data_IF_042706895798
#
_entry.id   IF_042706895798
#
_cell.length_a   1.000
_cell.length_b   1.000
_cell.length_c   1.000
_cell.angle_alpha   90.00
_cell.angle_beta   90.00
_cell.angle_gamma   90.00
#
_symmetry.space_group_name_H-M   'P 1'
#
loop_
_entity.id
_entity.type
_entity.pdbx_description
1 polymer ?
#
# COMPACT_ATOMS: atom_id res chain seq x y z
N UNK A 1 -18.63 5.61 -16.69
CA UNK A 1 -18.93 5.38 -17.76
C UNK A 1 -18.07 4.47 -18.48
N UNK A 2 -17.62 3.58 -17.75
CA UNK A 2 -16.70 2.43 -17.21
C UNK A 2 -16.37 1.64 -18.49
N UNK A 3 -15.38 1.44 -19.04
CA UNK A 3 -15.31 -0.10 -20.11
C UNK A 3 -15.51 -1.43 -18.49
N UNK A 4 -15.45 -2.32 -19.68
CA UNK A 4 -15.85 -3.62 -18.63
C UNK A 4 -14.92 -3.86 -18.27
N UNK A 5 -14.61 -4.59 -17.73
CA UNK A 5 -13.54 -5.40 -17.18
C UNK A 5 -12.45 -6.10 -17.98
N UNK A 6 -12.69 -6.50 -18.74
CA UNK A 6 -11.67 -7.03 -19.97
C UNK A 6 -11.13 -5.92 -21.02
N UNK A 7 -12.20 -4.92 -21.49
CA UNK A 7 -11.77 -3.89 -22.02
C UNK A 7 -10.22 -2.60 -21.17
N UNK A 8 -10.90 -3.01 -19.81
CA UNK A 8 -9.72 -2.21 -18.56
C UNK A 8 -8.50 -2.88 -18.92
N UNK A 9 -8.31 -4.20 -18.93
CA UNK A 9 -7.16 -5.40 -19.22
C UNK A 9 -6.42 -5.10 -20.15
N UNK A 10 -7.14 -4.96 -21.25
CA UNK A 10 -7.05 -4.61 -22.73
C UNK A 10 -6.19 -3.07 -23.03
N UNK A 11 -6.89 -1.89 -22.48
CA UNK A 11 -6.16 -0.58 -22.55
C UNK A 11 -5.27 -0.82 -21.65
N UNK A 12 -4.67 -1.79 -20.38
CA UNK A 12 -3.35 -1.29 -19.74
C UNK A 12 -2.60 -2.11 -20.36
N UNK A 13 -2.71 -3.27 -21.11
CA UNK A 13 -1.71 -4.05 -21.83
C UNK A 13 -1.30 -3.03 -23.05
N UNK A 14 -2.37 -2.21 -23.65
CA UNK A 14 -2.04 -1.62 -24.99
C UNK A 14 -0.87 -0.32 -24.16
N UNK A 15 -1.41 0.64 -23.16
CA UNK A 15 -1.24 1.34 -22.47
C UNK A 15 0.84 1.11 -22.27
N UNK A 16 1.35 -0.47 -21.67
CA UNK A 16 2.47 -0.90 -21.65
C UNK A 16 3.02 -1.16 -23.13
N UNK A 17 2.37 -1.55 -23.85
CA UNK A 17 3.19 -2.20 -25.27
C UNK A 17 3.63 -0.52 -25.82
N UNK A 18 2.67 0.36 -25.47
CA UNK A 18 2.79 1.58 -26.13
C UNK A 18 4.08 2.37 -25.80
N UNK A 19 4.03 1.88 -24.55
CA UNK A 19 5.25 2.92 -23.78
C UNK A 19 6.71 1.88 -23.66
N UNK A 20 6.38 0.35 -24.02
CA UNK A 20 7.84 -0.35 -24.30
C UNK A 20 8.24 0.43 -25.23
N UNK A 21 7.28 0.86 -27.13
CA UNK A 21 8.02 0.76 -27.80
C UNK A 21 7.99 2.72 -27.82
N UNK A 22 7.75 3.48 -26.75
CA UNK A 22 8.00 4.81 -27.16
C UNK A 22 7.93 5.50 -25.81
N UNK A 23 9.13 4.87 -24.91
CA UNK A 23 9.44 5.45 -23.44
C UNK A 23 9.26 7.32 -23.39
N UNK A 24 7.69 7.39 -22.35
CA UNK A 24 7.28 8.56 -21.83
C UNK A 24 6.62 8.46 -20.88
N UNK A 25 6.42 10.12 -20.19
CA UNK A 25 5.78 10.02 -18.80
C UNK A 25 4.60 9.58 -19.62
N UNK A 26 3.65 8.89 -18.30
CA UNK A 26 1.94 8.13 -18.70
C UNK A 26 2.35 8.43 -16.91
N UNK A 27 0.60 9.64 -17.16
CA UNK A 27 0.00 9.87 -15.61
C UNK A 27 -1.13 9.11 -15.68
N UNK A 28 -1.59 8.90 -14.91
CA UNK A 28 -3.35 8.09 -14.87
C UNK A 28 -3.82 8.11 -13.46
N UNK A 29 -4.94 8.82 -13.54
CA UNK A 29 -5.55 8.87 -12.70
C UNK A 29 -6.52 7.89 -12.01
N UNK A 30 -7.17 7.41 -11.22
CA UNK A 30 -7.87 6.32 -10.71
C UNK A 30 -8.24 5.77 -9.69
N UNK A 31 -9.09 5.80 -8.95
CA UNK A 31 -9.43 5.00 -7.45
C UNK A 31 -9.54 3.61 -7.91
N UNK A 32 -9.37 2.64 -9.01
CA UNK A 32 -9.35 1.13 -9.44
C UNK A 32 -7.69 0.70 -9.47
N UNK A 33 -7.26 0.34 -7.89
CA UNK A 33 -5.97 0.52 -7.34
C UNK A 33 -5.82 -1.05 -7.86
N UNK A 34 -6.19 -2.30 -8.20
CA UNK A 34 -5.75 -4.09 -8.38
C UNK A 34 -5.43 -3.73 -9.81
N UNK A 35 -6.44 -2.90 -10.43
CA UNK A 35 -5.63 -3.16 -12.08
C UNK A 35 -4.46 -2.57 -12.48
N UNK A 36 -4.18 -0.87 -11.62
CA UNK A 36 -3.22 -1.09 -12.27
C UNK A 36 -1.87 -1.19 -11.74
N UNK A 37 -1.83 -1.60 -10.36
CA UNK A 37 -0.68 -1.88 -9.20
C UNK A 37 0.63 -2.75 -10.68
N UNK A 38 -0.30 -3.50 -11.09
CA UNK A 38 0.96 -4.21 -12.48
C UNK A 38 1.68 -3.70 -13.09
N UNK A 39 1.13 -2.33 -13.59
CA UNK A 39 1.44 -1.34 -14.77
C UNK A 39 2.38 -0.09 -14.23
N UNK A 40 2.10 0.75 -13.32
CA UNK A 40 2.90 1.31 -12.67
C UNK A 40 4.15 1.17 -12.28
N UNK A 41 4.86 1.92 -11.84
CA UNK A 41 6.64 2.27 -11.36
C UNK A 41 6.26 3.18 -10.56
N UNK A 42 5.72 4.11 -10.54
CA UNK A 42 5.59 5.12 -9.22
C UNK A 42 3.92 5.86 -8.96
N UNK A 43 3.54 6.05 -7.45
CA UNK A 43 2.48 6.47 -7.33
C UNK A 43 2.24 7.58 -6.06
N UNK A 44 1.56 8.20 -6.73
CA UNK A 44 1.02 9.41 -5.64
C UNK A 44 -0.42 9.75 -5.25
N UNK A 45 -0.63 9.70 -3.98
CA UNK A 45 -1.71 9.03 -3.11
C UNK A 45 -2.16 10.85 -2.95
N UNK A 46 -3.29 11.28 -3.18
CA UNK A 46 -4.13 11.89 -2.96
C UNK A 46 -4.76 12.09 -2.03
N UNK A 47 -5.21 12.64 -1.12
CA UNK A 47 -6.23 13.13 -0.04
C UNK A 47 -6.93 14.61 0.08
N UNK A 48 -7.53 14.82 0.04
CA UNK A 48 -8.24 16.45 -0.03
C UNK A 48 -7.46 17.29 -0.47
N UNK A 49 -7.31 17.35 -1.38
CA UNK A 49 -5.85 18.36 -1.78
C UNK A 49 -4.80 18.15 -1.67
N UNK A 50 -4.06 17.89 -0.85
CA UNK A 50 -2.79 17.18 -0.37
C UNK A 50 -2.31 16.09 -0.85
N UNK A 51 -0.60 16.06 -1.35
CA UNK A 51 -0.05 14.64 -1.25
C UNK A 51 -0.12 14.34 -0.06
N UNK A 52 -0.26 12.74 0.08
CA UNK A 52 -0.26 12.08 1.94
C UNK A 52 0.67 11.28 1.03
N UNK A 53 1.19 10.45 0.28
CA UNK A 53 2.47 9.54 -0.23
C UNK A 53 2.47 9.44 -1.58
N UNK A 54 4.11 9.44 -1.67
CA UNK A 54 4.91 9.57 -3.39
C UNK A 54 6.27 8.99 -3.24
N UNK A 55 6.02 7.58 -3.80
CA UNK A 55 7.08 6.93 -3.78
C UNK A 55 7.35 5.81 -4.97
N UNK A 56 8.30 4.75 -4.78
CA UNK A 56 7.59 4.05 -6.44
C UNK A 56 7.39 2.63 -5.63
N UNK A 57 6.51 1.79 -6.83
CA UNK A 57 6.14 0.45 -6.27
C UNK A 57 7.07 -0.27 -5.50
N UNK A 58 7.70 -0.37 -6.18
CA UNK A 58 9.17 -1.28 -5.27
C UNK A 58 9.23 -0.84 -4.05
N UNK A 59 9.02 0.57 -3.59
CA UNK A 59 9.40 1.18 -2.01
C UNK A 59 8.36 0.11 -1.13
N UNK A 60 7.05 0.30 -1.78
CA UNK A 60 5.62 0.08 -1.36
C UNK A 60 6.03 -1.96 -0.73
N UNK A 61 6.23 -2.20 -2.15
CA UNK A 61 6.41 -3.79 -2.20
C UNK A 61 7.76 -3.82 -0.43
N UNK A 62 8.50 -3.40 -0.76
CA UNK A 62 9.56 -4.06 0.55
C UNK A 62 9.30 -2.93 1.91
N UNK A 63 8.15 -2.31 2.22
CA UNK A 63 8.43 -1.64 3.18
C UNK A 63 6.67 -1.74 3.78
N UNK A 64 5.69 -2.16 2.75
CA UNK A 64 4.40 -2.35 2.99
C UNK A 64 4.22 -3.60 4.17
N UNK A 65 3.81 -3.38 5.40
CA UNK A 65 3.96 -5.06 5.74
C UNK A 65 2.44 -4.40 6.83
N UNK A 66 1.65 -5.85 6.89
CA UNK A 66 0.72 -6.20 8.28
C UNK A 66 1.56 -6.85 9.35
N UNK A 67 1.19 -6.48 10.72
CA UNK A 67 1.98 -7.63 11.96
C UNK A 67 1.10 -7.56 12.66
N UNK A 68 0.70 -9.10 12.51
CA UNK A 68 -0.75 -9.07 13.98
C UNK A 68 0.05 -10.52 14.64
N UNK A 69 -0.94 -10.00 16.06
CA UNK A 69 -0.41 -11.16 17.09
C UNK A 69 -1.08 -10.92 18.06
N UNK A 70 -0.57 -11.23 19.42
CA UNK A 70 -0.60 -10.48 20.62
C UNK A 70 -0.48 -8.83 20.96
N UNK A 71 -1.46 -8.35 21.42
CA UNK A 71 -0.90 -7.03 21.45
C UNK A 71 0.57 -6.08 22.28
N UNK A 72 0.57 -7.30 23.44
CA UNK A 72 2.35 -6.42 23.69
C UNK A 72 3.27 -7.22 22.61
N UNK A 73 2.82 -8.16 22.24
CA UNK A 73 4.20 -8.56 21.09
C UNK A 73 4.68 -7.75 19.96
N UNK A 74 2.95 -7.19 19.27
CA UNK A 74 3.08 -6.75 18.17
C UNK A 74 3.65 -5.19 18.72
N UNK A 75 3.29 -5.00 19.42
CA UNK A 75 3.55 -3.10 20.13
C UNK A 75 5.20 -3.28 20.33
N UNK A 76 5.90 -4.47 21.29
CA UNK A 76 7.09 -4.54 20.99
C UNK A 76 7.96 -4.68 19.76
N UNK A 77 7.68 -5.52 18.76
CA UNK A 77 7.68 -5.37 17.24
C UNK A 77 7.70 -4.26 16.26
N UNK A 78 7.03 -3.24 16.51
CA UNK A 78 6.56 -2.05 15.89
C UNK A 78 7.24 -0.95 16.72
N UNK A 79 7.64 -0.63 17.68
CA UNK A 79 7.89 0.10 18.78
C UNK A 79 8.87 1.49 18.19
N UNK A 80 9.41 0.98 16.94
CA UNK A 80 10.35 1.59 16.59
C UNK A 80 10.27 2.39 14.95
N UNK A 81 9.23 1.47 14.69
CA UNK A 81 8.75 1.58 13.02
C UNK A 81 8.00 2.63 12.78
N UNK A 82 7.75 3.00 11.86
CA UNK A 82 6.69 4.13 11.19
C UNK A 82 5.89 3.00 10.78
N UNK A 83 4.98 3.35 11.52
CA UNK A 83 3.14 2.63 11.84
C UNK A 83 2.45 3.70 10.81
N UNK A 84 1.38 2.98 9.80
CA UNK A 84 0.38 4.08 9.14
C UNK A 84 -0.50 4.11 10.07
N UNK A 85 -1.26 2.72 10.60
CA UNK A 85 -1.93 2.51 11.58
C UNK A 85 -1.95 0.87 12.21
N UNK A 86 -3.02 1.10 13.35
CA UNK A 86 -2.88 0.34 14.21
C UNK A 86 -4.43 -0.05 14.57
N UNK A 87 -5.09 -1.55 14.76
CA UNK A 87 -6.34 -1.41 15.46
C UNK A 87 -5.85 -2.83 16.77
N UNK A 88 -6.48 -2.96 17.58
CA UNK A 88 -6.66 -3.45 18.61
C UNK A 88 -8.01 -4.16 18.85
N UNK A 89 -8.37 -5.50 19.23
CA UNK A 89 -9.49 -6.25 19.42
C UNK A 89 -9.61 -7.32 20.48
N UNK A 90 -9.46 -7.25 21.48
CA UNK A 90 -10.03 -8.54 22.51
C UNK A 90 -8.38 -8.94 23.09
N UNK A 91 -7.02 -7.87 22.93
CA UNK A 91 -6.11 -7.94 23.03
C UNK A 91 -5.14 -8.56 22.14
N UNK A 92 -5.79 -9.15 21.01
CA UNK A 92 -5.13 -8.89 19.31
C UNK A 92 -4.76 -7.40 19.12
N UNK A 93 -3.61 -6.92 18.59
CA UNK A 93 -3.47 -6.10 18.15
C UNK A 93 -2.95 -6.27 16.25
N UNK A 94 -3.26 -5.51 15.43
CA UNK A 94 -2.82 -5.72 13.86
C UNK A 94 -2.20 -3.96 13.14
N UNK A 95 -0.99 -3.88 13.01
CA UNK A 95 -0.45 -2.97 12.83
C UNK A 95 -0.30 -2.92 11.73
N UNK A 96 -0.06 -1.80 10.96
CA UNK A 96 0.20 -1.57 9.38
C UNK A 96 1.50 -0.53 9.25
N UNK A 97 2.33 -0.96 9.13
CA UNK A 97 3.57 0.11 8.37
C UNK A 97 4.65 0.08 7.22
N UNK A 98 4.99 1.20 7.25
CA UNK A 98 5.80 1.38 6.19
C UNK A 98 7.44 1.54 6.35
N UNK A 99 7.50 0.41 6.72
CA UNK A 99 9.04 0.46 6.97
C UNK A 99 9.88 -0.95 6.68
N UNK A 100 11.04 -0.98 6.99
CA UNK A 100 11.72 -2.72 6.68
C UNK A 100 11.06 -3.29 8.01
N UNK A 101 10.63 -4.49 7.39
CA UNK A 101 9.85 -5.82 8.07
C UNK A 101 10.80 -6.04 9.66
N UNK A 102 10.26 -6.61 10.40
CA UNK A 102 10.79 -6.69 11.73
C UNK A 102 11.53 -8.13 11.69
N UNK A 103 11.82 -8.79 12.78
CA UNK A 103 12.18 -10.35 12.27
C UNK A 103 11.09 -11.16 12.88
N UNK A 104 10.99 -12.04 12.05
CA UNK A 104 9.94 -13.12 12.48
C UNK A 104 9.85 -13.76 13.36
N UNK A 105 9.24 -14.10 14.32
CA UNK A 105 9.51 -14.43 15.65
C UNK A 105 8.20 -15.44 15.70
N UNK A 106 7.85 -16.49 16.61
CA UNK A 106 6.65 -17.51 16.90
C UNK A 106 5.31 -17.05 17.35
N UNK A 107 5.49 -15.39 17.96
CA UNK A 107 4.73 -15.08 18.29
C UNK A 107 3.50 -13.50 17.92
N UNK A 108 4.23 -13.19 16.36
CA UNK A 108 3.73 -12.30 15.35
C UNK A 108 3.73 -12.71 14.04
N UNK A 109 3.24 -12.69 13.37
CA UNK A 109 2.66 -12.70 12.06
C UNK A 109 3.26 -11.34 10.81
N UNK A 110 3.86 -11.86 9.50
CA UNK A 110 4.49 -10.73 9.56
C UNK A 110 3.69 -11.41 7.88
N UNK A 111 2.74 -9.99 7.25
CA UNK A 111 2.31 -9.90 5.88
C UNK A 111 2.81 -9.03 5.26
N UNK A 112 3.17 -9.10 4.00
CA UNK A 112 3.14 -8.00 2.60
C UNK A 112 1.61 -7.69 2.45
N UNK A 113 1.48 -6.04 2.55
CA UNK A 113 0.58 -5.49 1.89
C UNK A 113 0.04 -5.66 0.24
N UNK A 114 -0.89 -5.73 -0.69
CA UNK A 114 -1.10 -5.17 -1.37
C UNK A 114 -1.39 -3.63 -1.66
N UNK A 115 -0.85 -3.08 -2.75
CA UNK A 115 -1.61 -1.76 -3.03
C UNK A 115 -2.65 -1.63 -2.53
N UNK A 116 -3.69 -2.16 -2.90
CA UNK A 116 -4.97 -1.72 -2.36
C UNK A 116 -5.22 -1.52 -0.95
N UNK A 117 -4.95 -2.95 0.02
CA UNK A 117 -4.48 -2.56 1.45
C UNK A 117 -3.44 -1.44 1.48
N UNK A 118 -2.68 -1.26 1.50
CA UNK A 118 -1.64 -0.13 1.98
C UNK A 118 -2.53 1.59 1.18
N UNK A 119 -3.33 1.32 0.16
CA UNK A 119 -4.17 2.80 0.31
C UNK A 119 -5.39 2.91 0.98
N UNK A 120 -5.74 1.81 1.21
CA UNK A 120 -6.96 2.00 2.00
C UNK A 120 -6.21 2.15 3.39
N UNK A 121 -5.15 1.81 4.77
CA UNK A 121 -4.78 2.09 5.12
C UNK A 121 -4.09 3.64 5.56
N UNK A 122 -3.49 4.16 4.23
CA UNK A 122 -2.98 5.35 3.96
C UNK A 122 -4.39 6.45 4.21
N UNK A 123 -5.16 6.11 3.47
CA UNK A 123 -6.33 7.14 3.74
C UNK A 123 -7.91 6.89 4.47
N UNK A 124 -7.91 5.73 4.78
CA UNK A 124 -9.01 5.23 5.73
C UNK A 124 -9.28 5.23 7.01
N UNK A 125 -7.66 5.67 7.47
CA UNK A 125 -8.01 6.75 9.63
C UNK A 125 -8.05 8.02 9.16
N UNK A 126 -9.13 7.85 10.10
CA UNK A 126 -9.33 8.93 10.66
C UNK A 126 -8.69 9.48 11.76
N UNK A 127 -7.34 8.82 12.21
CA UNK A 127 -6.54 9.25 13.09
C UNK A 127 -4.93 9.81 12.21
N UNK A 128 -4.77 10.89 12.96
CA UNK A 128 -3.54 11.66 12.36
C UNK A 128 -2.09 10.57 12.62
N UNK A 129 -1.63 10.09 11.59
CA UNK A 129 -0.22 10.20 11.97
C UNK A 129 0.10 11.55 12.89
N UNK A 130 0.59 10.70 13.67
CA UNK A 130 1.01 11.30 14.77
C UNK A 130 3.02 11.67 14.09
N UNK A 131 3.23 12.38 13.56
CA UNK A 131 4.71 12.71 13.02
C UNK A 131 5.72 12.68 14.68
#
# INVERSE_FOLDING_TARGET
LGFDAMMRVEFYDMLTESFQKHPRIIIISTHIIEEIAKTIQKLIIIEKGSVRFFDTLQSVEAKAFRISGLQKDVEAATRNLNIISQDTVNGLATSYIFDAPPEQTASIEIHPLSLQDFFIQMVGHKGGVKR
#
